data_IF_842187599541
#
_entry.id   IF_842187599541
#
_cell.length_a   1.000
_cell.length_b   1.000
_cell.length_c   1.000
_cell.angle_alpha   90.00
_cell.angle_beta   90.00
_cell.angle_gamma   90.00
#
_symmetry.space_group_name_H-M   'P 1'
#
loop_
_entity.id
_entity.type
_entity.pdbx_description
1 polymer ?
#
# COMPACT_ATOMS: atom_id res chain seq x y z
N UNK A 1 -69.27 -83.86 -20.78
CA UNK A 1 -68.27 -82.69 -20.58
C UNK A 1 -67.35 -83.35 -20.55
N UNK A 2 -66.38 -83.09 -22.14
CA UNK A 2 -65.47 -83.82 -22.56
C UNK A 2 -64.31 -83.09 -21.48
N UNK A 3 -63.74 -83.97 -20.98
CA UNK A 3 -62.52 -83.73 -19.35
C UNK A 3 -61.22 -83.00 -20.13
N UNK A 4 -61.41 -81.90 -20.71
CA UNK A 4 -59.96 -81.37 -21.51
C UNK A 4 -59.39 -80.21 -21.11
N UNK A 5 -60.65 -79.19 -19.90
CA UNK A 5 -60.47 -77.80 -19.44
C UNK A 5 -59.60 -78.37 -18.18
N UNK A 6 -58.29 -78.42 -18.01
CA UNK A 6 -57.69 -78.08 -17.12
C UNK A 6 -56.84 -76.65 -16.37
N UNK A 7 -57.53 -75.62 -17.58
CA UNK A 7 -57.42 -74.33 -17.31
C UNK A 7 -58.49 -73.71 -15.87
N UNK A 8 -59.33 -74.90 -15.72
CA UNK A 8 -60.19 -74.54 -14.59
C UNK A 8 -59.95 -74.69 -13.42
N UNK A 9 -58.90 -75.43 -13.36
CA UNK A 9 -58.41 -75.24 -11.79
C UNK A 9 -56.82 -74.57 -12.09
N UNK A 10 -57.07 -73.66 -12.30
CA UNK A 10 -55.63 -72.66 -12.16
C UNK A 10 -56.61 -71.14 -12.17
N UNK A 11 -58.39 -71.24 -12.18
CA UNK A 11 -59.05 -70.12 -11.72
C UNK A 11 -58.54 -69.78 -10.20
N UNK A 12 -58.77 -68.79 -9.83
CA UNK A 12 -58.93 -68.36 -8.62
C UNK A 12 -60.46 -68.26 -7.81
N UNK A 13 -61.07 -69.21 -8.57
CA UNK A 13 -63.21 -69.15 -7.95
C UNK A 13 -62.59 -70.71 -7.69
N UNK A 14 -61.73 -71.61 -8.11
CA UNK A 14 -61.98 -73.18 -7.91
C UNK A 14 -61.89 -73.20 -6.16
N UNK A 15 -62.87 -74.19 -6.02
CA UNK A 15 -62.76 -74.81 -4.65
C UNK A 15 -62.95 -76.20 -4.98
N UNK A 16 -61.96 -77.11 -4.32
CA UNK A 16 -61.99 -78.25 -4.30
C UNK A 16 -63.22 -78.97 -4.15
N UNK A 17 -63.76 -78.57 -3.12
CA UNK A 17 -65.13 -79.34 -2.21
C UNK A 17 -66.29 -79.10 -3.28
N UNK A 18 -66.15 -77.96 -3.82
CA UNK A 18 -67.23 -77.83 -5.11
C UNK A 18 -67.09 -78.98 -5.90
N UNK A 19 -65.59 -79.07 -6.68
CA UNK A 19 -65.62 -79.76 -7.65
C UNK A 19 -65.80 -81.31 -7.15
N UNK A 20 -65.24 -82.00 -5.93
CA UNK A 20 -65.24 -82.83 -5.36
C UNK A 20 -67.06 -83.64 -5.39
N UNK A 21 -68.01 -82.61 -4.95
CA UNK A 21 -69.09 -82.61 -5.01
C UNK A 21 -70.21 -82.83 -6.19
N UNK A 22 -69.59 -81.71 -7.19
CA UNK A 22 -69.91 -82.35 -8.95
C UNK A 22 -69.34 -83.41 -9.25
N UNK A 23 -68.14 -83.54 -9.18
CA UNK A 23 -67.75 -85.33 -9.23
C UNK A 23 -68.26 -86.42 -8.99
N UNK A 24 -68.65 -86.41 -7.70
CA UNK A 24 -69.37 -87.37 -7.01
C UNK A 24 -71.01 -87.69 -7.83
N UNK A 25 -71.64 -86.41 -7.69
CA UNK A 25 -72.95 -85.95 -8.30
C UNK A 25 -72.94 -86.45 -9.95
N UNK A 26 -71.72 -86.32 -10.93
CA UNK A 26 -71.46 -86.81 -12.25
C UNK A 26 -71.38 -88.45 -12.47
N UNK A 27 -70.97 -88.91 -10.94
CA UNK A 27 -70.30 -90.16 -11.08
C UNK A 27 -71.28 -91.23 -10.56
N UNK A 28 -72.59 -90.84 -10.10
CA UNK A 28 -74.10 -91.59 -9.92
C UNK A 28 -75.23 -90.84 -10.31
N UNK A 29 -76.09 -91.80 -9.95
CA UNK A 29 -77.33 -91.66 -10.76
C UNK A 29 -78.37 -91.24 -9.56
N UNK A 30 -79.38 -90.44 -9.73
CA UNK A 30 -80.31 -89.89 -8.68
C UNK A 30 -81.41 -91.33 -8.04
N UNK A 31 -81.15 -92.22 -8.95
CA UNK A 31 -82.71 -92.91 -8.58
C UNK A 31 -82.08 -94.87 -8.30
N UNK A 32 -80.50 -94.63 -7.86
CA UNK A 32 -79.79 -95.71 -7.53
C UNK A 32 -80.18 -95.58 -5.58
N UNK A 33 -80.15 -96.69 -5.00
CA UNK A 33 -80.02 -96.55 -3.55
C UNK A 33 -78.95 -96.86 -2.96
N UNK A 34 -77.96 -96.75 -3.64
CA UNK A 34 -76.61 -97.31 -3.00
C UNK A 34 -75.70 -96.28 -3.89
N UNK A 35 -74.83 -95.01 -2.90
CA UNK A 35 -74.36 -94.57 -3.43
C UNK A 35 -72.92 -95.37 -3.98
N UNK A 36 -72.16 -94.94 -4.80
CA UNK A 36 -71.01 -95.44 -5.65
C UNK A 36 -69.89 -94.22 -5.56
N UNK A 37 -69.05 -94.52 -4.40
CA UNK A 37 -68.13 -93.95 -3.47
C UNK A 37 -66.75 -94.15 -4.51
N UNK A 38 -66.67 -95.26 -5.02
CA UNK A 38 -65.17 -96.01 -5.27
C UNK A 38 -64.75 -95.53 -6.62
N UNK A 39 -66.20 -94.63 -7.84
CA UNK A 39 -65.66 -94.68 -9.35
C UNK A 39 -65.26 -93.29 -9.36
N UNK A 40 -65.51 -92.57 -8.57
CA UNK A 40 -64.86 -91.15 -8.51
C UNK A 40 -63.43 -90.87 -7.80
N UNK A 41 -63.13 -91.05 -6.66
CA UNK A 41 -61.99 -91.19 -6.87
C UNK A 41 -60.78 -91.96 -7.74
N UNK A 42 -60.94 -92.97 -8.34
CA UNK A 42 -60.61 -93.69 -9.56
C UNK A 42 -60.34 -92.66 -11.04
N UNK A 43 -61.91 -92.12 -11.08
CA UNK A 43 -61.15 -90.86 -12.05
C UNK A 43 -60.46 -89.72 -11.55
N UNK A 44 -60.68 -89.93 -10.76
CA UNK A 44 -59.68 -88.26 -10.03
C UNK A 44 -57.87 -89.14 -10.48
N UNK A 45 -57.82 -90.16 -10.13
CA UNK A 45 -56.43 -91.22 -9.91
C UNK A 45 -56.13 -91.56 -11.50
N UNK A 46 -56.99 -91.21 -12.25
CA UNK A 46 -56.42 -91.19 -13.84
C UNK A 46 -56.23 -89.82 -14.85
N UNK A 47 -56.88 -88.67 -13.71
CA UNK A 47 -56.43 -87.82 -14.52
C UNK A 47 -55.62 -87.14 -13.72
N UNK A 48 -55.10 -87.41 -12.74
CA UNK A 48 -53.58 -87.11 -12.30
C UNK A 48 -52.46 -87.77 -12.94
N UNK A 49 -52.76 -89.15 -13.06
CA UNK A 49 -51.95 -89.70 -13.51
C UNK A 49 -51.49 -89.00 -15.57
N UNK A 50 -52.87 -88.88 -16.05
CA UNK A 50 -52.45 -88.29 -17.46
C UNK A 50 -51.98 -86.90 -16.78
N UNK A 51 -52.40 -85.55 -16.08
CA UNK A 51 -51.10 -84.69 -15.45
C UNK A 51 -49.91 -85.03 -15.86
N UNK A 52 -49.19 -86.07 -15.01
CA UNK A 52 -47.88 -86.59 -14.56
C UNK A 52 -47.60 -87.26 -15.80
N UNK A 53 -48.26 -87.69 -17.16
CA UNK A 53 -47.49 -88.08 -18.09
C UNK A 53 -47.40 -86.95 -19.32
N UNK A 54 -48.66 -85.98 -19.08
CA UNK A 54 -48.30 -84.81 -20.11
C UNK A 54 -47.32 -83.82 -19.02
N UNK A 55 -46.82 -84.04 -18.26
CA UNK A 55 -45.54 -83.24 -17.33
C UNK A 55 -44.40 -83.57 -17.75
N UNK A 56 -44.31 -85.47 -17.63
CA UNK A 56 -43.39 -85.93 -18.16
C UNK A 56 -43.07 -85.76 -19.71
N UNK A 57 -43.71 -85.56 -20.85
CA UNK A 57 -43.87 -85.73 -22.22
C UNK A 57 -43.58 -83.76 -22.44
N UNK A 58 -44.24 -82.76 -21.40
CA UNK A 58 -43.31 -81.41 -21.76
C UNK A 58 -42.04 -81.29 -21.04
N UNK A 59 -41.60 -81.82 -20.01
CA UNK A 59 -40.32 -81.61 -19.43
C UNK A 59 -39.41 -82.55 -20.29
N UNK A 60 -39.89 -83.65 -20.81
CA UNK A 60 -38.77 -84.09 -21.95
C UNK A 60 -38.44 -83.73 -23.44
N UNK A 61 -39.65 -83.33 -23.59
CA UNK A 61 -39.53 -82.06 -25.12
C UNK A 61 -39.12 -80.57 -24.82
N UNK A 62 -39.06 -80.02 -23.94
CA UNK A 62 -38.65 -78.65 -23.54
C UNK A 62 -37.24 -78.98 -22.38
N UNK A 63 -37.07 -80.26 -21.99
CA UNK A 63 -35.53 -80.37 -21.43
C UNK A 63 -34.58 -79.32 -21.46
N UNK A 64 -34.15 -79.48 -23.02
CA UNK A 64 -32.90 -78.09 -23.48
C UNK A 64 -33.18 -77.34 -22.95
N UNK A 65 -34.58 -76.39 -23.48
CA UNK A 65 -34.70 -75.08 -23.39
C UNK A 65 -35.03 -74.65 -21.62
N UNK A 66 -35.45 -75.47 -21.09
CA UNK A 66 -35.56 -75.29 -19.20
C UNK A 66 -33.82 -75.50 -18.48
N UNK A 67 -33.12 -76.64 -18.85
CA UNK A 67 -31.77 -76.57 -18.81
C UNK A 67 -31.07 -75.02 -19.55
N UNK A 68 -31.13 -74.56 -20.25
CA UNK A 68 -30.63 -73.30 -20.88
C UNK A 68 -30.84 -72.05 -20.23
N UNK A 69 -32.30 -72.17 -19.92
CA UNK A 69 -32.60 -70.88 -18.89
C UNK A 69 -32.43 -70.88 -17.65
N UNK A 70 -32.36 -72.05 -17.01
CA UNK A 70 -31.34 -72.39 -15.79
C UNK A 70 -29.96 -71.80 -15.88
N UNK A 71 -29.37 -72.45 -16.92
CA UNK A 71 -27.96 -71.95 -16.84
C UNK A 71 -27.88 -70.73 -17.17
N UNK A 72 -28.56 -69.48 -17.85
CA UNK A 72 -28.86 -68.03 -18.11
C UNK A 72 -29.18 -67.37 -16.81
N UNK A 73 -29.79 -68.05 -15.94
CA UNK A 73 -30.57 -67.39 -14.65
C UNK A 73 -29.26 -67.85 -13.94
N UNK A 74 -28.53 -69.13 -13.63
CA UNK A 74 -27.34 -68.83 -12.79
C UNK A 74 -26.40 -68.12 -13.25
N UNK A 75 -26.14 -67.67 -14.08
CA UNK A 75 -25.00 -67.01 -15.11
C UNK A 75 -25.23 -65.84 -14.61
N UNK A 76 -26.31 -65.05 -14.58
CA UNK A 76 -26.99 -63.83 -14.38
C UNK A 76 -26.93 -63.48 -12.96
N UNK A 77 -27.24 -64.77 -12.06
CA UNK A 77 -26.73 -64.82 -10.67
C UNK A 77 -25.21 -64.50 -9.95
N UNK A 78 -24.42 -65.63 -10.88
CA UNK A 78 -23.01 -65.30 -10.36
C UNK A 78 -22.52 -63.98 -11.03
N UNK A 79 -22.94 -63.17 -12.39
CA UNK A 79 -22.41 -61.73 -12.47
C UNK A 79 -23.07 -60.69 -11.24
N UNK A 80 -24.37 -60.91 -11.07
CA UNK A 80 -25.01 -59.60 -10.22
C UNK A 80 -24.01 -60.20 -8.57
N UNK A 81 -23.93 -61.33 -8.25
CA UNK A 81 -22.81 -61.65 -6.90
C UNK A 81 -21.53 -61.07 -7.20
N UNK A 82 -20.69 -61.31 -8.63
CA UNK A 82 -19.35 -60.96 -8.74
C UNK A 82 -19.49 -59.17 -8.67
N UNK A 83 -20.67 -58.07 -9.25
CA UNK A 83 -20.66 -57.01 -8.86
C UNK A 83 -20.46 -56.64 -7.52
N UNK A 84 -19.01 -56.90 -7.17
CA UNK A 84 -19.60 -56.50 -5.54
C UNK A 84 -19.67 -54.73 -5.69
N UNK A 85 -20.58 -53.90 -5.65
CA UNK A 85 -20.98 -52.81 -5.02
C UNK A 85 -21.07 -52.33 -4.09
N UNK A 86 -20.75 -53.81 -2.71
CA UNK A 86 -20.59 -53.47 -1.55
C UNK A 86 -18.80 -52.86 -1.76
N UNK A 87 -18.31 -53.53 -2.32
CA UNK A 87 -16.89 -52.96 -2.13
C UNK A 87 -15.92 -52.14 -2.97
N UNK A 88 -17.03 -51.36 -3.63
CA UNK A 88 -16.98 -50.00 -4.42
C UNK A 88 -17.78 -49.31 -3.45
N UNK A 89 -18.60 -49.27 -3.07
CA UNK A 89 -19.37 -48.44 -1.86
C UNK A 89 -18.49 -48.17 -0.87
N UNK A 90 -17.91 -49.65 -0.40
CA UNK A 90 -16.86 -48.95 0.67
C UNK A 90 -15.22 -48.78 0.65
N UNK A 91 -14.95 -48.81 -0.74
CA UNK A 91 -13.69 -48.39 -1.36
C UNK A 91 -13.98 -46.54 -1.44
N UNK A 92 -15.22 -45.96 -2.11
CA UNK A 92 -15.52 -44.72 -1.81
C UNK A 92 -15.62 -44.50 -0.46
N UNK A 93 -16.61 -44.64 -0.12
CA UNK A 93 -16.74 -44.33 1.56
C UNK A 93 -15.49 -44.15 2.27
N UNK A 94 -14.34 -45.24 2.23
CA UNK A 94 -12.64 -44.83 2.38
C UNK A 94 -12.26 -43.97 1.96
N UNK A 95 -12.58 -43.58 0.41
CA UNK A 95 -11.74 -42.74 -0.16
C UNK A 95 -12.16 -41.20 0.32
N UNK A 96 -13.41 -41.07 0.53
CA UNK A 96 -14.34 -40.10 1.44
C UNK A 96 -13.94 -39.76 2.66
N UNK A 97 -13.69 -41.11 3.52
CA UNK A 97 -13.50 -40.22 4.68
C UNK A 97 -11.85 -40.52 5.06
N UNK A 98 -10.74 -41.28 3.87
CA UNK A 98 -9.63 -40.84 4.48
C UNK A 98 -8.56 -39.84 3.75
N UNK A 99 -9.32 -39.42 2.61
CA UNK A 99 -9.11 -38.58 1.71
C UNK A 99 -9.84 -36.85 1.87
N UNK A 100 -10.89 -37.11 1.15
CA UNK A 100 -11.59 -36.03 1.10
C UNK A 100 -12.16 -35.25 2.46
N UNK A 101 -12.52 -36.16 3.61
CA UNK A 101 -12.90 -35.16 5.01
C UNK A 101 -11.60 -34.75 5.31
N UNK A 102 -9.91 -34.97 5.76
CA UNK A 102 -9.41 -34.50 6.07
C UNK A 102 -8.60 -33.66 5.12
N UNK A 103 -8.97 -33.46 4.16
CA UNK A 103 -8.30 -31.91 2.97
C UNK A 103 -9.42 -31.10 3.34
N UNK A 104 -11.01 -31.22 3.24
CA UNK A 104 -11.55 -30.30 3.75
C UNK A 104 -11.62 -29.71 5.13
N UNK A 105 -11.05 -30.10 6.13
CA UNK A 105 -10.64 -30.05 7.32
C UNK A 105 -9.41 -29.32 7.49
N UNK A 106 -8.40 -29.51 6.49
CA UNK A 106 -7.16 -29.18 6.43
C UNK A 106 -7.45 -27.65 5.67
N UNK A 107 -8.30 -27.07 4.75
CA UNK A 107 -8.96 -26.25 4.05
C UNK A 107 -9.25 -25.42 4.93
N UNK A 108 -10.29 -25.72 5.96
CA UNK A 108 -10.64 -24.89 6.94
C UNK A 108 -9.61 -24.31 7.81
N UNK A 109 -8.81 -25.32 8.34
CA UNK A 109 -7.47 -24.71 9.19
C UNK A 109 -6.53 -23.53 8.34
N UNK A 110 -6.40 -24.14 7.36
CA UNK A 110 -5.61 -23.43 6.61
C UNK A 110 -6.39 -21.92 6.20
N UNK A 111 -7.73 -21.56 5.99
CA UNK A 111 -8.35 -20.27 6.25
C UNK A 111 -8.17 -19.63 7.36
N UNK A 112 -8.25 -20.21 8.51
CA UNK A 112 -8.72 -19.75 10.27
C UNK A 112 -6.85 -19.02 10.23
N UNK A 113 -5.93 -20.27 9.67
CA UNK A 113 -4.60 -19.17 9.81
C UNK A 113 -4.61 -18.30 9.01
N UNK A 114 -4.97 -18.16 7.66
CA UNK A 114 -4.91 -17.22 6.89
C UNK A 114 -5.56 -15.90 7.36
N UNK A 115 -6.53 -15.59 8.11
CA UNK A 115 -7.34 -14.87 9.03
C UNK A 115 -6.41 -14.47 9.53
N UNK A 116 -5.68 -15.53 10.46
CA UNK A 116 -5.33 -15.00 11.98
C UNK A 116 -3.77 -14.27 11.56
N UNK A 117 -2.87 -14.73 10.51
CA UNK A 117 -1.97 -14.11 9.97
C UNK A 117 -1.88 -12.54 9.43
N UNK A 118 -3.35 -12.45 8.88
CA UNK A 118 -3.41 -10.86 8.30
C UNK A 118 -3.73 -10.22 9.18
N UNK A 119 -4.97 -10.38 10.28
CA UNK A 119 -5.09 -9.69 11.46
C UNK A 119 -3.86 -9.64 12.43
N UNK A 120 -2.73 -10.73 12.38
CA UNK A 120 -1.65 -10.25 13.23
C UNK A 120 -0.83 -9.16 12.62
N UNK A 121 -0.86 -9.53 11.25
CA UNK A 121 -0.10 -8.39 10.49
C UNK A 121 -0.66 -7.14 10.69
N UNK A 122 -1.80 -6.88 10.67
CA UNK A 122 -2.75 -5.50 10.73
C UNK A 122 -2.59 -4.99 12.06
N UNK A 123 -2.09 -5.89 13.15
CA UNK A 123 -2.33 -5.50 14.52
C UNK A 123 -0.47 -5.09 15.01
N UNK A 124 -0.04 -5.80 14.35
CA UNK A 124 1.70 -5.53 14.19
C UNK A 124 1.82 -4.25 13.87
N UNK A 125 1.68 -4.15 12.64
CA UNK A 125 1.58 -2.92 11.77
C UNK A 125 0.59 -1.50 12.45
N UNK A 126 0.06 -1.52 13.21
CA UNK A 126 -1.01 -0.76 14.31
C UNK A 126 -0.15 -0.21 15.89
N UNK A 127 0.35 -1.38 15.75
CA UNK A 127 0.73 -1.11 17.19
C UNK A 127 1.76 -0.96 16.97
N UNK A 128 3.08 -0.59 15.66
CA UNK A 128 4.06 0.25 15.43
C UNK A 128 3.67 1.78 15.21
N UNK A 129 2.47 1.74 14.23
CA UNK A 129 1.99 2.85 14.20
C UNK A 129 1.69 3.88 15.10
N UNK A 130 1.28 3.37 16.42
CA UNK A 130 1.03 3.96 17.37
C UNK A 130 1.81 4.32 18.64
N UNK A 131 2.97 3.29 18.19
CA UNK A 131 4.52 3.73 19.18
C UNK A 131 4.96 5.16 18.23
N UNK A 132 5.05 4.91 17.06
CA UNK A 132 5.67 6.24 16.18
C UNK A 132 4.95 7.44 16.67
N UNK A 133 3.42 7.42 16.81
CA UNK A 133 2.35 8.38 17.35
C UNK A 133 2.83 8.81 18.55
N UNK A 134 2.82 7.67 19.73
CA UNK A 134 2.96 8.61 21.08
C UNK A 134 4.33 9.21 21.34
N UNK A 135 5.59 8.74 20.47
CA UNK A 135 7.11 9.35 19.74
C UNK A 135 6.95 10.77 19.51
N UNK A 136 6.03 11.02 18.39
CA UNK A 136 6.05 12.23 17.87
C UNK A 136 4.78 12.97 18.90
N UNK A 137 3.84 12.49 19.85
CA UNK A 137 3.55 13.20 20.84
C UNK A 137 3.83 13.68 21.72
N UNK A 138 5.09 13.06 22.09
CA UNK A 138 5.63 13.40 23.33
C UNK A 138 6.84 14.05 22.65
N UNK A 139 7.28 14.06 21.29
CA UNK A 139 8.06 15.29 20.69
C UNK A 139 7.35 16.71 21.44
N UNK A 140 5.97 16.76 20.66
CA UNK A 140 5.45 17.89 20.11
C UNK A 140 4.73 18.20 21.58
N UNK A 141 4.73 17.59 22.66
CA UNK A 141 3.73 18.48 23.81
C UNK A 141 5.06 19.04 24.93
N UNK A 142 6.30 18.44 24.51
CA UNK A 142 7.05 18.42 25.88
C UNK A 142 8.22 19.27 25.24
N UNK A 143 8.92 20.27 23.73
CA UNK A 143 9.89 20.18 23.80
C UNK A 143 9.35 21.40 22.93
N UNK A 144 10.75 22.53 23.26
CA UNK A 144 10.89 24.02 22.55
C UNK A 144 10.88 23.85 21.16
N UNK A 145 10.65 24.24 20.31
CA UNK A 145 11.58 24.04 18.87
C UNK A 145 11.91 25.12 18.47
N UNK A 146 12.29 26.46 19.46
CA UNK A 146 12.54 27.89 18.69
C UNK A 146 13.72 27.66 19.82
N UNK A 147 14.76 26.68 20.25
CA UNK A 147 15.67 26.75 20.92
C UNK A 147 16.70 26.28 20.19
N UNK A 148 17.78 26.92 19.96
CA UNK A 148 19.07 26.61 19.10
C UNK A 148 19.87 24.93 19.91
N UNK A 149 20.40 24.41 19.28
CA UNK A 149 20.76 24.12 17.85
C UNK A 149 19.00 23.60 16.79
N UNK A 150 18.23 23.17 17.72
CA UNK A 150 16.40 23.19 16.77
C UNK A 150 16.97 21.28 16.90
N UNK A 151 17.25 20.68 17.28
CA UNK A 151 17.41 19.07 17.76
C UNK A 151 16.28 18.97 17.40
N UNK A 152 15.12 19.31 17.93
CA UNK A 152 14.18 18.66 18.42
C UNK A 152 13.25 19.13 16.71
N UNK A 153 13.61 19.62 15.91
CA UNK A 153 12.71 19.65 14.87
C UNK A 153 13.40 18.84 13.83
N UNK A 154 14.75 18.35 14.06
CA UNK A 154 15.29 16.86 13.35
C UNK A 154 14.37 16.08 13.57
N UNK A 155 14.16 16.07 15.43
CA UNK A 155 13.36 14.41 15.71
C UNK A 155 12.00 14.56 15.70
N UNK A 156 11.70 15.53 15.35
CA UNK A 156 9.88 15.69 14.80
C UNK A 156 10.29 15.55 13.51
N UNK A 157 10.72 15.81 12.46
CA UNK A 157 10.99 15.55 10.69
C UNK A 157 11.34 14.45 11.04
N UNK A 158 12.41 13.38 11.80
CA UNK A 158 12.88 11.98 11.56
C UNK A 158 11.31 11.32 11.85
N UNK A 159 10.42 11.27 13.17
CA UNK A 159 9.36 10.52 13.31
C UNK A 159 8.20 10.93 12.58
N UNK A 160 8.06 11.97 11.99
CA UNK A 160 6.75 12.38 11.03
C UNK A 160 7.00 11.60 9.47
N UNK A 161 8.18 11.30 9.11
CA UNK A 161 8.78 11.15 7.74
C UNK A 161 8.87 9.63 7.93
N UNK A 162 8.80 8.89 9.12
CA UNK A 162 9.15 7.92 9.20
C UNK A 162 7.81 7.11 9.40
N UNK A 163 6.78 8.02 10.19
CA UNK A 163 4.75 7.88 10.39
C UNK A 163 4.46 7.61 8.40
N UNK A 164 4.93 8.75 7.85
CA UNK A 164 4.13 8.89 7.02
C UNK A 164 4.91 7.66 5.48
N UNK A 165 5.93 7.29 5.64
CA UNK A 165 6.77 5.56 4.98
C UNK A 165 5.56 4.76 5.25
N UNK A 166 5.73 4.87 6.44
CA UNK A 166 5.14 3.40 7.48
C UNK A 166 3.31 3.08 6.86
N UNK A 167 2.99 4.41 6.70
CA UNK A 167 1.45 4.73 6.39
C UNK A 167 1.28 4.22 5.25
N UNK A 168 2.27 4.70 3.91
CA UNK A 168 2.46 4.21 2.52
C UNK A 168 2.63 2.94 2.26
N UNK A 169 4.02 2.00 3.14
CA UNK A 169 4.02 0.56 2.93
C UNK A 169 3.04 -0.13 3.19
N UNK A 170 1.80 0.06 4.26
CA UNK A 170 1.21 -0.79 4.42
C UNK A 170 -0.08 -0.37 4.37
N UNK A 171 -0.71 0.04 3.30
CA UNK A 171 -1.84 0.43 2.55
C UNK A 171 -3.04 -0.09 3.78
N UNK A 172 -2.90 -1.26 4.46
CA UNK A 172 -3.95 -2.03 4.90
C UNK A 172 -4.19 -1.02 6.32
N UNK A 173 -3.33 -0.09 6.81
CA UNK A 173 -3.28 0.77 7.58
C UNK A 173 -4.74 2.21 7.86
N UNK A 174 -4.63 2.48 6.37
CA UNK A 174 -5.35 3.44 5.83
C UNK A 174 -6.92 3.18 6.37
N UNK A 175 -7.49 1.53 6.36
CA UNK A 175 -8.91 1.10 6.44
C UNK A 175 -9.02 1.81 7.86
N UNK A 176 -8.18 1.99 8.92
CA UNK A 176 -8.35 2.14 10.29
C UNK A 176 -8.73 3.28 10.53
N UNK A 177 -9.94 3.67 11.28
CA UNK A 177 -10.60 5.16 11.59
C UNK A 177 -9.44 5.58 12.36
N UNK A 178 -8.72 4.97 13.70
CA UNK A 178 -8.01 5.36 14.17
C UNK A 178 -6.35 6.52 13.55
N UNK A 179 -6.14 5.86 11.91
CA UNK A 179 -5.18 6.81 11.19
C UNK A 179 -5.64 7.54 10.48
N UNK A 180 -7.29 7.19 10.17
CA UNK A 180 -8.05 8.77 9.66
C UNK A 180 -8.30 9.82 10.20
N UNK A 181 -8.24 9.41 11.58
CA UNK A 181 -8.56 10.47 12.52
C UNK A 181 -7.66 11.32 12.81
N UNK A 182 -6.23 10.44 13.02
CA UNK A 182 -4.99 11.55 13.27
C UNK A 182 -4.53 11.96 12.24
N UNK A 183 -4.59 11.18 10.89
CA UNK A 183 -4.02 12.24 9.69
C UNK A 183 -4.13 13.85 9.76
N UNK A 184 -5.39 14.47 9.78
CA UNK A 184 -5.32 16.14 9.74
C UNK A 184 -4.61 16.40 10.90
N UNK A 185 -4.50 15.91 12.36
CA UNK A 185 -3.88 16.34 13.32
C UNK A 185 -2.12 16.06 13.01
N UNK A 186 -1.92 15.38 12.58
CA UNK A 186 -0.61 15.33 12.22
C UNK A 186 -0.15 15.96 10.93
N UNK A 187 -1.13 16.36 10.07
CA UNK A 187 -1.33 17.08 9.21
C UNK A 187 -0.47 18.53 9.46
N UNK A 188 -1.83 19.33 10.66
CA UNK A 188 -1.47 20.47 11.22
C UNK A 188 -0.02 20.85 11.88
N UNK A 189 0.30 19.91 12.82
CA UNK A 189 1.65 20.10 13.62
C UNK A 189 2.65 20.03 12.44
N UNK A 190 2.81 19.71 11.02
CA UNK A 190 3.87 19.29 10.23
C UNK A 190 3.98 20.27 9.88
N UNK A 191 2.51 21.21 9.39
CA UNK A 191 2.45 22.81 8.75
C UNK A 191 3.46 23.66 10.13
N UNK A 192 2.60 23.12 11.16
CA UNK A 192 3.24 24.82 12.67
C UNK A 192 4.95 23.98 12.68
N UNK A 193 5.33 22.59 12.54
CA UNK A 193 6.84 22.95 12.13
C UNK A 193 7.52 23.74 11.30
N UNK A 194 6.64 23.30 10.20
CA UNK A 194 7.14 24.02 8.68
C UNK A 194 7.30 25.40 9.14
N UNK A 195 6.12 26.11 9.51
CA UNK A 195 6.11 27.32 9.68
C UNK A 195 7.09 28.25 10.58
N UNK A 196 7.61 27.08 11.48
CA UNK A 196 8.37 27.49 12.74
C UNK A 196 9.89 27.38 12.32
N UNK A 197 10.38 26.14 11.13
CA UNK A 197 11.92 26.16 10.32
C UNK A 197 11.84 27.59 9.37
N UNK A 198 10.49 27.94 8.91
CA UNK A 198 10.65 29.18 7.46
C UNK A 198 10.86 30.20 8.21
N UNK A 199 10.26 30.65 9.57
CA UNK A 199 10.78 31.75 10.47
C UNK A 199 12.21 32.01 10.83
N UNK A 200 12.44 30.65 11.16
CA UNK A 200 14.04 30.65 11.65
C UNK A 200 14.76 30.63 10.38
N UNK A 201 14.64 30.60 9.43
CA UNK A 201 15.44 30.30 8.59
C UNK A 201 15.11 32.03 8.04
N UNK A 202 14.46 32.35 8.04
CA UNK A 202 14.83 34.20 7.41
C UNK A 202 15.20 34.80 8.42
N UNK A 203 15.33 34.65 9.76
CA UNK A 203 16.28 34.71 10.91
C UNK A 203 17.58 34.77 11.42
N UNK A 204 18.31 34.14 9.99
CA UNK A 204 19.52 33.25 10.27
C UNK A 204 20.62 34.61 10.52
N UNK A 205 21.76 34.79 11.35
CA UNK A 205 22.29 35.61 11.61
C UNK A 205 24.05 35.06 11.27
N UNK A 206 25.06 35.80 11.21
CA UNK A 206 26.12 35.71 11.30
C UNK A 206 27.21 34.99 12.20
N UNK A 207 26.33 34.81 13.56
CA UNK A 207 26.50 33.81 15.05
C UNK A 207 25.46 32.73 14.86
N UNK A 208 24.65 32.74 13.99
CA UNK A 208 24.36 31.43 13.77
C UNK A 208 25.24 29.79 13.59
N UNK A 209 25.15 29.16 15.10
CA UNK A 209 25.70 27.70 14.52
C UNK A 209 25.75 26.83 13.35
N UNK A 210 26.29 26.43 13.19
CA UNK A 210 26.31 25.38 11.62
C UNK A 210 25.41 24.48 11.62
N UNK A 211 25.24 24.02 13.01
CA UNK A 211 24.59 22.89 13.38
C UNK A 211 22.84 23.21 13.58
N UNK A 212 22.46 24.69 13.67
CA UNK A 212 21.18 25.14 13.59
C UNK A 212 21.01 25.70 12.14
N UNK A 213 21.89 26.23 11.61
CA UNK A 213 21.67 26.09 9.98
C UNK A 213 21.51 24.69 9.18
N UNK A 214 22.19 23.79 9.56
CA UNK A 214 21.70 22.34 9.38
C UNK A 214 20.19 21.79 9.67
N UNK A 215 20.17 22.08 10.66
CA UNK A 215 18.88 21.32 11.36
C UNK A 215 17.54 22.10 10.98
N UNK A 216 17.86 23.27 10.21
CA UNK A 216 16.46 23.96 9.52
C UNK A 216 16.35 23.57 8.67
N UNK A 217 17.51 23.71 7.64
CA UNK A 217 17.60 23.20 6.34
C UNK A 217 16.88 21.87 6.15
N UNK A 218 17.23 20.58 7.19
CA UNK A 218 16.91 19.38 6.54
C UNK A 218 15.74 19.22 7.27
N UNK A 219 15.07 20.03 8.15
CA UNK A 219 13.54 19.87 8.49
C UNK A 219 12.60 20.31 7.56
N UNK A 220 13.02 21.28 6.39
CA UNK A 220 12.06 22.15 5.43
C UNK A 220 12.51 21.23 4.18
N UNK A 221 13.62 20.77 3.85
CA UNK A 221 13.96 20.27 2.88
C UNK A 221 12.95 18.72 2.81
N UNK A 222 13.09 18.07 4.00
CA UNK A 222 12.57 17.22 4.17
C UNK A 222 10.77 17.06 4.27
N UNK A 223 10.21 18.24 5.08
CA UNK A 223 9.00 17.99 5.11
C UNK A 223 8.16 18.87 4.12
N UNK A 224 8.83 19.84 3.26
CA UNK A 224 8.24 20.78 2.48
C UNK A 224 9.52 21.46 1.92
N UNK A 225 9.61 21.08 0.47
CA UNK A 225 10.37 21.21 -0.83
C UNK A 225 10.40 22.75 -0.95
N UNK A 226 9.09 22.99 -1.27
CA UNK A 226 8.83 24.32 -1.92
C UNK A 226 8.68 25.34 -0.95
N UNK A 227 8.80 25.37 0.16
CA UNK A 227 8.87 25.88 1.32
C UNK A 227 10.10 26.46 1.33
N UNK A 228 10.99 25.86 1.30
CA UNK A 228 12.31 25.47 1.74
C UNK A 228 12.81 26.59 0.52
N UNK A 229 12.90 26.30 -0.84
CA UNK A 229 13.33 27.53 -2.28
C UNK A 229 11.98 28.28 -1.68
N UNK A 230 11.26 28.93 -1.37
CA UNK A 230 10.37 30.24 -0.80
C UNK A 230 11.25 30.80 0.15
N UNK A 231 11.75 30.27 1.03
CA UNK A 231 12.86 31.06 2.07
C UNK A 231 13.63 31.22 2.20
N UNK A 232 14.55 30.58 0.89
CA UNK A 232 15.71 31.17 0.60
C UNK A 232 15.58 31.99 -0.30
N UNK A 233 14.54 32.05 -1.09
CA UNK A 233 14.69 33.07 -1.78
C UNK A 233 14.24 34.43 -1.39
N UNK A 234 13.40 34.14 -0.23
CA UNK A 234 12.62 35.46 0.51
C UNK A 234 13.67 36.03 1.34
N UNK A 235 15.01 34.81 1.91
CA UNK A 235 16.19 35.74 2.99
C UNK A 235 16.62 36.20 1.65
N UNK A 236 17.04 35.91 0.50
CA UNK A 236 18.30 36.55 -0.29
C UNK A 236 17.16 37.60 -0.80
N UNK A 237 16.30 38.15 -1.39
CA UNK A 237 15.18 38.99 -1.58
C UNK A 237 15.37 40.26 -0.47
N UNK A 238 15.14 39.75 0.77
CA UNK A 238 14.89 40.93 2.25
C UNK A 238 16.89 41.06 2.36
N UNK A 239 17.83 40.18 1.98
CA UNK A 239 18.92 40.76 2.30
C UNK A 239 19.75 41.31 1.55
N UNK A 240 19.43 41.00 -0.09
CA UNK A 240 19.92 41.97 -0.78
C UNK A 240 18.92 43.89 -1.08
N UNK A 241 17.73 43.36 -0.68
CA UNK A 241 16.94 44.86 -0.55
C UNK A 241 17.78 45.70 0.91
N UNK A 242 17.87 45.16 2.11
CA UNK A 242 18.25 45.33 3.00
C UNK A 242 19.84 46.37 2.44
N UNK A 243 20.80 45.62 2.00
CA UNK A 243 21.98 45.82 1.58
C UNK A 243 22.38 46.60 0.64
N UNK A 244 21.37 46.76 -0.09
CA UNK A 244 21.29 47.43 -1.05
C UNK A 244 20.70 48.88 -0.68
N UNK A 245 19.86 49.15 0.19
CA UNK A 245 19.47 50.24 0.27
C UNK A 245 20.76 50.81 1.37
N UNK A 246 21.08 49.97 2.33
CA UNK A 246 22.59 50.43 3.40
C UNK A 246 23.23 51.52 2.31
N UNK A 247 23.92 50.70 1.18
CA UNK A 247 24.78 51.57 0.51
C UNK A 247 23.80 52.50 0.05
N UNK A 248 23.34 52.44 -0.64
CA UNK A 248 22.56 53.73 -1.40
C UNK A 248 22.35 54.98 -0.96
N UNK A 249 21.71 54.40 0.76
CA UNK A 249 21.55 55.86 1.53
C UNK A 249 23.54 56.40 1.81
N UNK A 250 24.38 55.87 1.59
CA UNK A 250 25.48 56.23 1.68
C UNK A 250 25.95 57.42 0.56
N UNK A 251 25.36 57.50 -0.41
CA UNK A 251 25.87 58.70 -1.64
C UNK A 251 25.25 59.47 -1.45
N UNK A 252 24.58 60.23 -0.50
CA UNK A 252 24.49 61.19 0.25
C UNK A 252 25.07 61.71 1.39
N UNK A 253 25.90 60.58 1.88
CA UNK A 253 26.84 60.78 2.82
C UNK A 253 27.99 60.04 3.09
N UNK A 254 29.01 60.34 2.27
CA UNK A 254 30.49 59.21 1.91
C UNK A 254 30.81 59.27 3.20
N UNK A 255 30.82 59.58 4.12
CA UNK A 255 31.85 59.44 5.32
C UNK A 255 30.87 58.21 6.41
N UNK A 256 29.89 57.33 5.87
CA UNK A 256 29.06 56.34 6.58
C UNK A 256 29.23 55.35 6.17
N UNK A 257 29.90 55.46 4.76
CA UNK A 257 30.15 53.89 4.09
C UNK A 257 30.87 52.99 4.88
N UNK A 258 31.73 52.75 5.87
CA UNK A 258 32.59 52.01 6.30
C UNK A 258 31.58 51.54 7.18
N UNK A 259 30.35 52.32 8.14
CA UNK A 259 29.79 51.82 9.46
C UNK A 259 28.21 51.13 8.68
N UNK A 260 27.92 51.54 7.27
CA UNK A 260 27.04 50.55 6.91
C UNK A 260 27.58 49.66 6.33
N UNK A 261 28.66 49.46 5.33
CA UNK A 261 29.50 47.90 4.98
C UNK A 261 29.76 46.96 6.15
N UNK A 262 30.07 47.63 7.72
CA UNK A 262 30.07 46.71 8.84
C UNK A 262 28.21 45.72 8.61
N UNK A 263 27.72 46.56 8.51
CA UNK A 263 25.98 45.60 8.47
C UNK A 263 26.09 44.62 7.27
N UNK A 264 26.42 45.25 6.33
CA UNK A 264 25.70 44.56 4.97
C UNK A 264 26.76 43.29 5.20
N UNK A 265 28.50 43.40 5.50
CA UNK A 265 29.11 41.95 5.95
C UNK A 265 28.36 41.52 6.70
N UNK A 266 27.74 41.51 7.61
CA UNK A 266 26.80 41.23 8.94
C UNK A 266 26.11 39.92 8.19
N UNK A 267 25.15 40.65 6.94
CA UNK A 267 24.26 40.05 6.61
C UNK A 267 24.64 39.10 5.56
N UNK A 268 26.12 39.60 4.87
CA UNK A 268 26.26 38.41 3.95
C UNK A 268 27.10 37.55 4.33
N UNK A 269 27.72 37.51 5.68
CA UNK A 269 28.15 36.40 6.42
C UNK A 269 27.52 35.26 7.01
N UNK A 270 26.00 35.81 6.87
CA UNK A 270 25.10 34.67 7.42
C UNK A 270 25.12 34.15 6.14
N UNK A 271 24.95 34.65 5.06
CA UNK A 271 24.49 34.17 3.34
C UNK A 271 25.91 32.91 3.07
N UNK A 272 26.67 33.36 3.61
CA UNK A 272 28.06 33.01 3.35
C UNK A 272 28.02 31.15 3.90
N UNK A 273 27.88 31.19 5.24
CA UNK A 273 27.99 30.36 6.40
C UNK A 273 27.03 29.04 5.80
N UNK A 274 25.68 29.95 5.17
CA UNK A 274 24.45 29.01 4.42
C UNK A 274 24.70 28.46 3.42
N UNK A 275 25.10 29.32 2.87
CA UNK A 275 26.18 28.80 1.18
C UNK A 275 27.03 27.15 1.51
N UNK A 276 28.20 27.85 2.16
CA UNK A 276 28.90 27.16 2.39
C UNK A 276 28.23 25.60 2.88
N UNK A 277 27.75 26.00 4.05
CA UNK A 277 26.73 24.30 4.35
C UNK A 277 26.05 23.43 3.40
N UNK A 278 25.61 24.80 2.13
CA UNK A 278 24.55 23.67 1.41
C UNK A 278 25.46 23.38 0.12
N UNK A 279 26.54 23.71 0.20
CA UNK A 279 27.91 23.06 -0.89
C UNK A 279 28.37 21.71 -0.74
N UNK A 280 28.34 21.81 0.68
CA UNK A 280 29.00 20.32 1.07
C UNK A 280 27.94 19.47 1.65
N UNK A 281 26.98 19.76 1.85
CA UNK A 281 26.09 18.80 2.43
C UNK A 281 24.97 18.12 1.30
N UNK A 282 24.32 17.20 1.06
CA UNK A 282 23.75 16.27 0.26
C UNK A 282 21.70 16.58 0.54
N UNK A 283 21.51 16.82 -0.74
CA UNK A 283 20.07 16.94 -0.37
C UNK A 283 18.89 15.90 0.31
N UNK A 284 18.38 16.00 1.44
CA UNK A 284 18.04 14.47 2.23
C UNK A 284 17.15 13.40 1.08
N UNK A 285 16.56 13.57 0.01
CA UNK A 285 15.57 13.12 -1.07
C UNK A 285 16.87 12.76 -2.14
N UNK A 286 17.74 13.38 -2.60
CA UNK A 286 18.63 13.23 -3.85
C UNK A 286 19.94 13.17 -4.19
N UNK A 287 20.82 12.63 -4.62
CA UNK A 287 22.43 12.67 -4.62
C UNK A 287 23.02 13.80 -4.94
N UNK A 288 22.10 15.11 -5.08
CA UNK A 288 23.02 16.36 -5.62
C UNK A 288 22.83 17.18 -4.16
N UNK A 289 23.60 18.68 -3.88
CA UNK A 289 23.69 19.31 -2.89
C UNK A 289 22.55 19.89 -3.00
N UNK A 290 22.12 20.71 -1.38
CA UNK A 290 21.63 21.96 -1.50
C UNK A 290 21.96 22.82 -2.37
N UNK A 291 23.06 23.12 -2.89
CA UNK A 291 23.34 23.95 -3.82
C UNK A 291 22.78 23.95 -5.04
N UNK A 292 23.44 22.94 -5.68
CA UNK A 292 22.58 21.74 -6.48
C UNK A 292 21.41 22.01 -6.71
N UNK A 293 20.53 21.67 -6.18
CA UNK A 293 19.21 22.10 -5.83
C UNK A 293 18.58 23.23 -6.17
N UNK A 294 19.04 24.11 -5.09
CA UNK A 294 18.70 25.81 -5.46
C UNK A 294 19.23 26.41 -6.45
N UNK A 295 20.61 25.90 -7.13
CA UNK A 295 20.67 26.64 -8.10
C UNK A 295 19.50 25.84 -9.83
N UNK A 296 19.06 25.10 -9.61
CA UNK A 296 18.76 24.27 -10.58
C UNK A 296 17.24 25.06 -10.58
N UNK A 297 16.42 24.86 -9.00
CA UNK A 297 14.92 24.97 -9.29
C UNK A 297 15.12 26.69 -8.83
N UNK A 298 16.09 27.50 -8.80
CA UNK A 298 15.48 28.94 -8.97
C UNK A 298 16.50 29.61 -10.20
N UNK A 299 16.90 28.96 -10.90
CA UNK A 299 18.00 29.47 -12.03
C UNK A 299 18.94 30.29 -11.59
N UNK A 300 19.61 29.72 -10.85
CA UNK A 300 20.66 30.24 -10.26
C UNK A 300 22.23 29.59 -11.20
N UNK A 301 22.76 31.24 -12.04
CA UNK A 301 24.08 30.53 -12.38
C UNK A 301 25.04 30.50 -11.30
N UNK A 302 24.84 30.40 -9.78
CA UNK A 302 26.34 30.85 -8.91
C UNK A 302 25.42 30.35 -7.91
N UNK A 303 26.64 29.99 -6.56
CA UNK A 303 26.03 30.28 -5.47
C UNK A 303 25.31 31.15 -4.54
N UNK A 304 24.89 30.93 -3.88
CA UNK A 304 23.82 31.84 -3.29
C UNK A 304 24.71 32.68 -2.48
N UNK A 305 26.20 33.06 -2.39
CA UNK A 305 26.54 33.58 -1.70
C UNK A 305 26.92 35.13 -2.68
N UNK A 306 27.61 34.42 -3.99
CA UNK A 306 27.82 34.84 -5.46
C UNK A 306 26.48 35.88 -6.04
N UNK A 307 25.19 34.73 -5.84
CA UNK A 307 24.31 35.53 -6.57
C UNK A 307 23.84 36.70 -5.78
N UNK A 308 23.94 36.58 -4.14
CA UNK A 308 23.55 38.08 -3.43
C UNK A 308 24.20 39.36 -3.39
N UNK A 309 25.62 38.68 -3.78
CA UNK A 309 26.55 40.11 -4.50
C UNK A 309 26.33 40.79 -5.69
N UNK A 310 26.26 39.62 -6.69
CA UNK A 310 25.40 39.95 -7.85
C UNK A 310 24.45 40.70 -7.86
N UNK A 311 23.30 40.29 -7.50
CA UNK A 311 22.19 41.01 -7.00
C UNK A 311 22.29 42.46 -6.07
N UNK A 312 23.24 42.85 -5.65
CA UNK A 312 23.53 43.67 -4.84
C UNK A 312 24.03 44.63 -5.68
N UNK A 313 25.57 43.94 -6.36
CA UNK A 313 26.04 45.15 -7.33
C UNK A 313 24.91 45.99 -8.68
N UNK A 314 24.05 44.44 -9.38
CA UNK A 314 23.42 45.10 -10.05
C UNK A 314 22.54 45.94 -9.74
N UNK A 315 22.04 46.25 -8.47
CA UNK A 315 21.20 47.17 -8.37
C UNK A 315 21.54 48.24 -7.94
N UNK A 316 23.19 48.51 -7.26
CA UNK A 316 23.81 49.57 -6.64
C UNK A 316 24.27 50.52 -8.36
N UNK A 317 24.60 49.60 -9.01
CA UNK A 317 25.75 50.41 -10.34
C UNK A 317 24.58 51.10 -10.66
N UNK A 318 23.11 50.81 -11.43
CA UNK A 318 22.83 52.13 -12.09
C UNK A 318 22.68 53.44 -10.63
N UNK A 319 22.46 53.23 -9.45
CA UNK A 319 22.02 54.84 -8.33
C UNK A 319 23.49 54.90 -8.79
N UNK A 320 24.76 54.47 -8.67
CA UNK A 320 26.00 55.35 -8.94
C UNK A 320 26.26 55.67 -10.05
N UNK A 321 26.01 55.78 -11.16
CA UNK A 321 26.09 56.28 -12.66
C UNK A 321 25.05 57.33 -12.46
N UNK A 322 23.40 57.60 -12.34
CA UNK A 322 22.39 58.05 -12.01
C UNK A 322 23.35 59.54 -11.12
N UNK A 323 23.38 59.16 -9.86
CA UNK A 323 23.90 60.06 -8.83
C UNK A 323 24.99 61.05 -9.79
N UNK A 324 26.23 60.62 -10.11
CA UNK A 324 27.82 61.01 -10.77
C UNK A 324 26.96 61.69 -11.93
N UNK A 325 26.19 61.21 -12.99
CA UNK A 325 25.50 61.66 -14.23
C UNK A 325 24.93 63.04 -13.86
N UNK A 326 23.98 63.29 -12.41
CA UNK A 326 23.38 64.51 -12.50
C UNK A 326 24.36 65.51 -12.08
N UNK A 327 25.65 64.89 -11.68
CA UNK A 327 26.57 65.93 -10.93
C UNK A 327 26.28 66.67 -9.39
N UNK A 328 27.06 67.76 -9.26
CA UNK A 328 26.38 68.53 -7.79
C UNK A 328 27.55 68.44 -7.04
N UNK A 329 27.03 68.98 -5.42
CA UNK A 329 27.80 68.80 -4.77
C UNK A 329 28.51 67.34 -4.30
N UNK A 330 26.94 66.45 -4.38
CA UNK A 330 27.12 64.96 -3.66
C UNK A 330 27.84 63.83 -4.57
N UNK A 331 28.10 64.48 -6.00
CA UNK A 331 28.68 63.47 -6.72
C UNK A 331 30.74 64.08 -6.81
N UNK A 332 30.65 65.27 -6.61
CA UNK A 332 31.77 65.77 -6.25
C UNK A 332 32.31 65.14 -4.84
N UNK A 333 31.69 65.05 -3.62
CA UNK A 333 31.93 64.73 -2.97
C UNK A 333 32.22 62.65 -3.04
N UNK A 334 31.46 61.95 -3.78
CA UNK A 334 31.82 60.85 -3.78
C UNK A 334 32.72 60.65 -4.84
N UNK A 335 33.14 61.47 -5.87
CA UNK A 335 34.55 61.13 -6.87
C UNK A 335 35.85 61.53 -5.66
N UNK A 336 35.38 62.46 -4.51
CA UNK A 336 36.64 62.61 -4.01
C UNK A 336 36.62 61.69 -3.05
N UNK A 337 35.65 60.95 -2.40
CA UNK A 337 36.03 59.80 -1.60
C UNK A 337 36.09 58.42 -2.08
N UNK A 338 36.50 58.11 -3.85
CA UNK A 338 36.04 57.00 -4.98
C UNK A 338 37.14 56.06 -3.98
N UNK A 339 38.42 56.11 -3.86
CA UNK A 339 39.09 55.47 -2.89
C UNK A 339 38.62 54.81 -1.65
N UNK A 340 37.95 55.48 -0.64
CA UNK A 340 37.37 55.07 0.21
C UNK A 340 36.30 54.30 -0.04
N UNK A 341 35.88 54.03 -1.05
CA UNK A 341 34.14 53.94 -1.62
C UNK A 341 34.97 52.17 -2.09
N UNK A 342 35.83 52.22 -2.72
CA UNK A 342 36.74 51.08 -3.25
C UNK A 342 37.26 50.27 -1.84
N UNK A 343 37.86 50.25 -0.93
CA UNK A 343 38.64 49.99 0.40
C UNK A 343 37.60 49.57 1.04
N UNK A 344 36.33 50.27 1.51
CA UNK A 344 35.34 49.43 2.33
C UNK A 344 34.77 48.25 1.61
N UNK A 345 34.32 48.89 0.31
CA UNK A 345 33.58 47.83 -0.18
C UNK A 345 33.94 46.37 -0.24
N UNK A 346 35.66 46.65 -0.97
CA UNK A 346 36.60 45.42 -0.71
C UNK A 346 36.92 44.75 0.34
N UNK A 347 36.85 45.63 1.65
CA UNK A 347 37.32 44.91 3.25
C UNK A 347 35.79 44.49 3.69
N UNK A 348 34.68 45.21 3.12
CA UNK A 348 33.41 44.52 3.81
C UNK A 348 33.08 43.04 3.22
N UNK A 349 33.30 43.42 2.37
CA UNK A 349 32.89 41.72 1.25
C UNK A 349 33.99 40.36 1.54
N UNK A 350 35.74 40.81 1.89
CA UNK A 350 36.25 40.44 2.35
C UNK A 350 36.02 39.58 3.76
N UNK A 351 35.21 40.92 4.55
CA UNK A 351 35.31 40.19 6.32
C UNK A 351 34.01 39.16 5.97
N UNK A 352 33.40 39.41 4.94
CA UNK A 352 31.82 38.62 4.72
C UNK A 352 31.96 37.09 4.63
N UNK A 353 33.39 36.70 4.20
CA UNK A 353 33.75 34.77 4.71
C UNK A 353 35.14 34.58 4.64
N UNK A 354 35.31 33.64 4.92
CA UNK A 354 36.83 33.30 5.26
C UNK A 354 37.37 32.94 4.06
N UNK A 355 36.95 32.42 3.12
CA UNK A 355 38.13 32.07 1.88
C UNK A 355 37.72 33.38 0.75
N UNK A 356 37.42 34.43 1.28
CA UNK A 356 37.14 35.61 -0.01
C UNK A 356 38.58 36.20 -0.17
N UNK A 357 38.82 36.53 -1.06
CA UNK A 357 40.24 37.47 -1.41
C UNK A 357 39.85 38.84 -2.34
N UNK A 358 40.25 39.19 -2.40
CA UNK A 358 40.45 40.62 -3.29
C UNK A 358 39.66 40.31 -4.85
N UNK A 359 40.73 39.34 -4.96
CA UNK A 359 40.46 38.54 -7.11
C UNK A 359 39.36 38.07 -6.89
N UNK A 360 38.46 37.77 -5.37
CA UNK A 360 37.22 36.91 -5.71
C UNK A 360 35.90 37.59 -6.71
N UNK A 361 35.64 36.97 -7.13
CA UNK A 361 34.18 37.21 -7.97
C UNK A 361 33.64 38.27 -7.30
N UNK A 362 32.11 38.10 -6.39
CA UNK A 362 32.27 38.93 -5.88
C UNK A 362 32.32 40.44 -5.71
N UNK A 363 34.17 40.62 -5.36
CA UNK A 363 34.55 41.75 -5.12
C UNK A 363 34.58 42.48 -6.46
N UNK A 364 35.19 42.03 -7.29
CA UNK A 364 35.45 42.01 -8.81
C UNK A 364 33.66 42.35 -9.65
N UNK A 365 32.74 41.63 -9.42
CA UNK A 365 31.44 42.33 -9.52
C UNK A 365 31.27 43.74 -8.81
N UNK A 366 31.29 44.13 -7.70
CA UNK A 366 30.71 45.28 -6.83
C UNK A 366 32.04 46.27 -6.95
N UNK A 367 33.51 46.15 -7.34
CA UNK A 367 34.23 47.09 -8.07
C UNK A 367 33.16 47.73 -9.04
N UNK A 368 33.29 46.82 -10.25
CA UNK A 368 32.64 46.85 -11.53
C UNK A 368 31.50 48.03 -11.27
N UNK A 369 30.96 47.10 -10.34
CA UNK A 369 29.40 48.69 -9.98
C UNK A 369 29.95 50.03 -10.24
N UNK A 370 31.05 49.94 -9.41
CA UNK A 370 31.17 51.64 -8.54
C UNK A 370 31.97 52.39 -9.85
N UNK A 371 32.37 51.60 -10.71
CA UNK A 371 33.96 52.30 -11.81
C UNK A 371 33.45 54.00 -12.27
N UNK A 372 32.49 54.31 -12.28
CA UNK A 372 31.78 55.34 -12.56
C UNK A 372 32.84 56.58 -11.74
N UNK A 373 33.31 56.01 -10.94
CA UNK A 373 33.73 56.61 -9.55
C UNK A 373 34.81 57.43 -9.86
N UNK A 374 35.80 56.73 -10.86
CA UNK A 374 36.77 56.52 -11.55
C UNK A 374 37.33 57.60 -12.51
N UNK A 375 36.28 57.85 -13.40
CA UNK A 375 35.61 58.79 -14.61
C UNK A 375 35.35 60.25 -14.00
#
# INVERSE_FOLDING_TARGET
MSLEDFDGFLSQSFVAEKFANDLLLATNNVDDDNLDILTSPKRLSFDIKELQDLLARFVSSNSTRLVTQLSHISELKKTHEGLNVRQINSSFKRLKNDFIIPYDDALKLYSALKRIHATSNLLRNASYYVFLLQQLESIFDQNEFDKPPFNDLVKFTQISTNLDLHVQDASSLMSLQLVKDYQPVHRKRTVFIVDIASTLLSQITADSSKQSIANICFTLATLADNNFLNCIQSLLDDYTSKSSQAIVKTLTSPKTIVSSMEKVSHLAKAIYHLSKYMQETPFPKLSQTYDQYCQEKLNYNSDLFTHFWRQVALFIGPKFRETISRGGPVAKALKKSSQQYKLALTNGIIQSGDDITENSIPVTMMINAIRVLNG
#
